data_IF_940108796485
#
_entry.id   IF_940108796485
#
_cell.length_a   1.000
_cell.length_b   1.000
_cell.length_c   1.000
_cell.angle_alpha   90.00
_cell.angle_beta   90.00
_cell.angle_gamma   90.00
#
_symmetry.space_group_name_H-M   'P 1'
#
loop_
_entity.id
_entity.type
_entity.pdbx_description
1 polymer ?
2 polymer ?
3 water ?
#
# COMPACT_ATOMS: atom_id res chain seq x y z
N UNK A 1 4.06 -6.31 7.96
CA UNK A 1 3.96 -6.13 6.51
C UNK A 1 3.02 -5.02 6.18
N UNK A 2 2.64 -4.93 4.94
CA UNK A 2 1.83 -3.86 4.52
C UNK A 2 0.44 -3.83 5.18
N UNK A 3 -0.13 -4.99 5.44
CA UNK A 3 -1.46 -5.02 6.04
C UNK A 3 -1.43 -4.40 7.43
N UNK A 4 -0.40 -4.73 8.21
CA UNK A 4 -0.27 -4.18 9.55
C UNK A 4 -0.11 -2.68 9.47
N UNK A 5 0.63 -2.19 8.52
CA UNK A 5 0.96 -0.73 8.48
C UNK A 5 -0.14 0.09 7.86
N UNK A 6 -0.95 -0.53 6.96
CA UNK A 6 -1.84 0.26 6.11
C UNK A 6 -3.30 -0.09 6.21
N UNK A 7 -3.61 -1.32 6.63
CA UNK A 7 -4.99 -1.78 6.73
C UNK A 7 -5.48 -1.74 8.18
N UNK A 8 -4.74 -2.40 9.08
CA UNK A 8 -5.14 -2.39 10.48
C UNK A 8 -4.63 -1.20 11.24
N UNK A 9 -3.71 -0.47 10.69
CA UNK A 9 -3.31 0.84 11.19
C UNK A 9 -3.44 1.85 9.96
N UNK A 10 -3.29 3.16 10.20
CA UNK A 10 -3.46 4.14 9.14
C UNK A 10 -2.23 4.10 8.23
N UNK A 11 -2.48 3.99 6.94
CA UNK A 11 -1.43 3.97 5.93
C UNK A 11 -0.80 5.35 5.78
N UNK A 12 0.30 5.38 5.05
CA UNK A 12 1.01 6.61 4.73
C UNK A 12 1.70 6.45 3.42
N UNK A 13 2.00 7.58 2.78
CA UNK A 13 2.80 7.51 1.56
C UNK A 13 4.15 6.92 1.81
N UNK A 14 4.75 7.27 2.94
CA UNK A 14 6.04 6.78 3.27
C UNK A 14 6.08 5.23 3.25
N UNK A 15 5.09 4.62 3.91
CA UNK A 15 5.00 3.18 3.95
C UNK A 15 4.62 2.57 2.60
N UNK A 16 3.70 3.15 1.89
CA UNK A 16 3.36 2.58 0.57
C UNK A 16 4.59 2.51 -0.30
N UNK A 17 5.42 3.56 -0.30
CA UNK A 17 6.56 3.56 -1.18
C UNK A 17 7.58 2.49 -0.84
N UNK A 18 7.54 1.95 0.39
CA UNK A 18 8.36 0.79 0.76
C UNK A 18 8.03 -0.45 -0.07
N UNK A 19 6.86 -0.49 -0.72
CA UNK A 19 6.42 -1.66 -1.46
C UNK A 19 6.40 -1.42 -2.95
N UNK A 20 6.88 -0.26 -3.42
CA UNK A 20 7.17 -0.07 -4.84
C UNK A 20 8.40 -0.83 -5.23
N UNK A 21 8.46 -1.30 -6.47
CA UNK A 21 9.69 -1.92 -6.98
C UNK A 21 10.79 -0.90 -7.12
N UNK B 1 -5.57 10.27 -0.48
CA UNK B 1 -6.04 8.92 -0.55
C UNK B 1 -5.19 7.94 0.25
N UNK B 2 -3.95 8.29 0.58
CA UNK B 2 -3.05 7.36 1.24
C UNK B 2 -3.18 7.34 2.76
N UNK B 3 -3.74 8.43 3.35
CA UNK B 3 -3.69 8.61 4.81
C UNK B 3 -4.99 8.13 5.43
N UNK B 4 -5.23 6.84 5.30
CA UNK B 4 -6.42 6.22 5.81
C UNK B 4 -6.15 4.72 5.98
N UNK B 5 -7.08 4.01 6.57
CA UNK B 5 -7.01 2.56 6.55
C UNK B 5 -7.35 2.08 5.16
N UNK B 6 -6.51 1.25 4.61
CA UNK B 6 -6.64 0.74 3.22
C UNK B 6 -6.45 -0.74 3.26
N UNK B 7 -7.51 -1.49 2.83
CA UNK B 7 -7.48 -2.95 2.89
C UNK B 7 -7.90 -3.53 1.55
N UNK B 8 -7.37 -4.67 1.23
CA UNK B 8 -7.85 -5.39 0.06
C UNK B 8 -7.68 -4.63 -1.20
N UNK B 9 -8.72 -4.58 -2.04
CA UNK B 9 -8.62 -3.88 -3.31
C UNK B 9 -8.31 -2.42 -3.13
N UNK B 10 -8.69 -1.86 -1.99
CA UNK B 10 -8.44 -0.45 -1.72
C UNK B 10 -6.95 -0.18 -1.51
N UNK B 11 -6.25 -1.15 -0.94
CA UNK B 11 -4.82 -1.06 -0.71
C UNK B 11 -4.04 -1.27 -2.01
N UNK B 12 -4.42 -2.28 -2.82
CA UNK B 12 -3.73 -2.46 -4.06
C UNK B 12 -3.92 -1.27 -5.01
N UNK B 13 -5.11 -0.63 -4.97
CA UNK B 13 -5.31 0.55 -5.78
C UNK B 13 -4.34 1.67 -5.37
N UNK B 14 -4.16 1.85 -4.06
CA UNK B 14 -3.24 2.90 -3.60
C UNK B 14 -1.80 2.61 -4.02
N UNK B 15 -1.36 1.36 -3.91
CA UNK B 15 -0.04 0.96 -4.42
C UNK B 15 0.09 1.27 -5.89
N UNK B 16 -0.94 0.91 -6.67
CA UNK B 16 -0.91 1.16 -8.09
C UNK B 16 -0.73 2.65 -8.40
N UNK B 17 -1.52 3.48 -7.73
CA UNK B 17 -1.46 4.92 -7.98
C UNK B 17 -0.12 5.54 -7.52
N UNK B 18 0.38 5.13 -6.37
CA UNK B 18 1.63 5.69 -5.85
C UNK B 18 2.83 5.23 -6.62
N UNK B 19 2.87 3.96 -6.95
CA UNK B 19 4.11 3.40 -7.46
C UNK B 19 4.29 3.65 -8.96
N UNK B 20 3.21 3.91 -9.67
CA UNK B 20 3.31 4.22 -11.10
C UNK B 20 4.10 3.18 -11.85
N UNK B 21 4.89 3.63 -12.81
CA UNK B 21 5.61 2.71 -13.71
C UNK B 21 6.55 1.72 -13.00
N UNK B 22 6.99 2.06 -11.79
CA UNK B 22 7.81 1.17 -10.99
C UNK B 22 7.10 -0.18 -10.79
N UNK B 23 5.83 -0.11 -10.60
CA UNK B 23 5.08 -1.21 -10.08
C UNK B 23 5.38 -1.48 -8.61
N UNK B 24 4.87 -2.59 -8.11
CA UNK B 24 4.87 -2.85 -6.68
C UNK B 24 4.71 -4.33 -6.41
N UNK B 25 4.89 -4.70 -5.15
CA UNK B 25 4.54 -6.02 -4.69
C UNK B 25 3.52 -5.94 -3.54
N UNK B 26 2.54 -6.84 -3.58
CA UNK B 26 1.51 -6.93 -2.58
C UNK B 26 1.63 -8.32 -1.94
N UNK B 27 2.02 -8.31 -0.70
CA UNK B 27 2.18 -9.55 0.07
C UNK B 27 1.47 -9.41 1.40
N UNK B 28 0.19 -9.77 1.48
CA UNK B 28 -0.55 -9.57 2.67
C UNK B 28 -0.31 -10.29 3.95
N UNK B 29 0.40 -11.34 3.82
CA UNK B 29 0.64 -12.34 4.93
C UNK B 29 2.07 -12.42 5.18
N UNK B 30 2.46 -12.31 6.46
#
# INVERSE_FOLDING_TARGET
GIVEQCCTSICSLYQLENYCN
FVNQHLCGSHLVEALYLVCGERGFFYTXKT
#
